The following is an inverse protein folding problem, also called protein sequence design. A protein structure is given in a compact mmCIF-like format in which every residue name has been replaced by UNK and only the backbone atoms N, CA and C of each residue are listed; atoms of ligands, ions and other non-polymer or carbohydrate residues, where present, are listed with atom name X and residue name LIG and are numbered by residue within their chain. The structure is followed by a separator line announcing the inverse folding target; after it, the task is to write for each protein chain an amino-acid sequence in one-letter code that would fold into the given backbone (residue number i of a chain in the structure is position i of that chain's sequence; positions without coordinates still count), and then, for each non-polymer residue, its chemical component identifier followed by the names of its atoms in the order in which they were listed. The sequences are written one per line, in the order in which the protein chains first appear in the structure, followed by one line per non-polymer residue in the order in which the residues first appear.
data_IF_548615047914
#
_entry.id   IF_548615047914
#
_cell.length_a   1.000
_cell.length_b   1.000
_cell.length_c   1.000
_cell.angle_alpha   90.00
_cell.angle_beta   90.00
_cell.angle_gamma   90.00
#
_symmetry.space_group_name_H-M   'P 1'
#
loop_
_entity.id
_entity.type
_entity.pdbx_description
1 polymer ?
#
# COMPACT_ATOMS: atom_id res chain seq x y z
N UNK A 1 26.51 -11.80 6.90
CA UNK A 1 25.17 -11.75 7.75
C UNK A 1 23.97 -10.98 7.02
N UNK A 2 23.17 -11.38 6.33
CA UNK A 2 21.90 -10.68 5.79
C UNK A 2 21.01 -10.71 6.58
N UNK A 3 20.67 -9.51 6.87
CA UNK A 3 19.43 -9.28 7.56
C UNK A 3 18.62 -9.69 6.33
N UNK A 4 17.82 -10.71 6.81
CA UNK A 4 16.26 -10.89 5.73
C UNK A 4 15.89 -9.61 5.87
N UNK A 5 15.36 -9.19 4.53
CA UNK A 5 14.24 -7.64 4.60
C UNK A 5 12.98 -7.96 5.40
N UNK A 6 12.83 -7.60 6.07
CA UNK A 6 11.22 -7.68 6.75
C UNK A 6 10.68 -6.52 6.81
N UNK A 7 9.12 -6.28 6.76
CA UNK A 7 8.60 -5.38 7.28
C UNK A 7 8.70 -5.09 8.86
N UNK A 8 9.38 -4.30 8.96
CA UNK A 8 9.54 -3.96 10.85
C UNK A 8 7.88 -3.38 11.48
N UNK A 9 7.36 -2.62 10.59
CA UNK A 9 6.09 -2.04 11.33
C UNK A 9 6.32 -1.47 12.33
N UNK A 10 6.89 -0.65 12.89
CA UNK A 10 7.08 0.11 13.90
C UNK A 10 6.14 1.61 14.66
N UNK A 11 5.76 1.04 15.62
CA UNK A 11 4.77 2.28 15.84
C UNK A 11 3.50 1.91 15.04
N UNK A 12 3.29 0.94 15.63
CA UNK A 12 2.04 0.50 15.09
C UNK A 12 0.91 1.37 16.22
N UNK A 13 0.00 1.93 15.34
CA UNK A 13 -1.71 2.29 16.13
C UNK A 13 -2.73 1.44 15.46
N UNK A 14 -3.50 1.28 16.17
CA UNK A 14 -5.02 0.16 15.41
C UNK A 14 -5.87 0.83 15.83
N UNK A 15 -7.04 0.83 14.71
CA UNK A 15 -8.33 1.71 14.81
C UNK A 15 -9.17 0.80 14.61
N UNK A 16 -10.95 0.53 15.15
CA UNK A 16 -11.97 0.29 14.67
C UNK A 16 -12.40 1.09 14.09
N UNK A 17 -12.51 2.37 13.91
CA UNK A 17 -13.67 3.19 12.81
C UNK A 17 -12.70 4.11 12.24
N UNK A 18 -13.26 4.06 10.90
CA UNK A 18 -14.78 4.08 10.08
C UNK A 18 -14.67 2.78 10.14
N UNK A 19 -13.54 1.84 10.16
CA UNK A 19 -13.40 0.41 9.70
C UNK A 19 -12.12 -0.31 9.97
N UNK A 20 -11.51 -1.63 10.36
CA UNK A 20 -10.48 -1.97 10.76
C UNK A 20 -9.19 -1.04 10.31
N UNK A 21 -8.39 -0.46 10.67
CA UNK A 21 -7.16 0.08 10.41
C UNK A 21 -6.03 0.38 10.95
N UNK A 22 -4.71 0.04 10.51
CA UNK A 22 -3.71 0.30 11.35
C UNK A 22 -2.60 1.53 10.69
N UNK A 23 -1.84 2.12 11.02
CA UNK A 23 -0.70 2.90 10.62
C UNK A 23 0.86 2.53 11.49
N UNK A 24 1.71 2.79 10.86
CA UNK A 24 2.90 2.64 11.48
C UNK A 24 4.09 3.64 10.84
N UNK A 25 4.73 4.29 11.69
CA UNK A 25 5.86 4.89 11.02
C UNK A 25 6.81 4.68 10.67
N UNK A 26 7.06 3.44 10.09
CA UNK A 26 8.56 2.75 9.43
C UNK A 26 8.05 1.50 8.96
N UNK A 27 8.11 0.92 8.16
CA UNK A 27 7.66 -0.17 7.34
C UNK A 27 9.42 -0.96 7.05
N UNK A 28 9.58 -0.25 6.40
CA UNK A 28 11.27 -1.23 5.49
C UNK A 28 12.38 -0.77 6.43
N UNK A 29 12.61 0.32 6.78
CA UNK A 29 13.60 1.08 7.69
C UNK A 29 14.44 1.74 6.50
N UNK A 30 15.16 2.79 6.61
CA UNK A 30 15.77 3.74 5.83
C UNK A 30 16.66 3.37 4.99
N UNK A 31 17.43 2.17 5.14
CA UNK A 31 18.55 1.78 3.94
C UNK A 31 17.93 0.72 3.17
N UNK A 32 16.52 0.15 3.66
CA UNK A 32 15.94 -0.74 2.77
C UNK A 32 14.88 0.28 2.05
N UNK A 33 14.10 1.26 2.03
CA UNK A 33 13.62 1.94 1.79
C UNK A 33 13.67 2.81 1.05
N UNK A 34 14.88 3.21 0.70
CA UNK A 34 15.70 4.25 -0.08
C UNK A 34 16.18 3.32 -1.18
N UNK A 35 16.56 2.20 -0.82
CA UNK A 35 17.23 0.99 -2.04
C UNK A 35 15.79 0.53 -2.69
N UNK A 36 14.83 0.75 -2.23
CA UNK A 36 13.36 0.32 -3.04
C UNK A 36 13.01 1.60 -3.93
N UNK A 37 12.98 2.59 -3.17
CA UNK A 37 13.04 4.09 -3.98
C UNK A 37 13.59 4.20 -4.93
N UNK A 38 14.77 4.16 -5.05
CA UNK A 38 16.24 4.32 -5.68
C UNK A 38 15.66 3.62 -7.26
N UNK A 39 15.21 2.26 -7.03
CA UNK A 39 14.81 1.36 -8.32
C UNK A 39 13.44 1.86 -8.96
N UNK A 40 12.61 2.15 -8.04
CA UNK A 40 11.10 2.89 -8.53
C UNK A 40 11.03 3.96 -8.98
N UNK A 41 12.78 5.21 -9.16
CA UNK A 41 12.57 6.57 -9.83
C UNK A 41 13.78 5.97 -10.98
N UNK A 42 14.08 4.80 -11.21
CA UNK A 42 15.37 5.29 -12.35
C UNK A 42 14.83 3.78 -13.34
N UNK A 43 14.43 2.32 -13.28
CA UNK A 43 14.35 1.67 -13.44
C UNK A 43 12.93 0.61 -13.86
N UNK A 44 12.36 0.96 -12.37
CA UNK A 44 10.90 0.44 -12.31
C UNK A 44 10.27 0.28 -13.81
N UNK A 45 9.77 -0.92 -14.54
CA UNK A 45 9.07 -1.09 -15.88
C UNK A 45 7.45 -0.21 -15.87
N UNK A 46 6.83 0.73 -15.70
CA UNK A 46 5.89 1.74 -15.19
C UNK A 46 5.06 1.41 -16.62
N UNK A 47 3.69 0.87 -16.25
CA UNK A 47 2.70 1.20 -17.61
C UNK A 47 1.21 1.42 -16.93
N UNK A 48 0.95 2.61 -17.67
CA UNK A 48 -0.35 3.49 -17.80
C UNK A 48 -1.28 2.44 -17.46
N UNK A 49 -2.21 2.73 -16.53
CA UNK A 49 -3.07 1.97 -16.38
C UNK A 49 -4.49 3.01 -16.28
N UNK A 50 -5.85 2.90 -16.97
CA UNK A 50 -6.52 3.73 -16.94
C UNK A 50 -8.13 2.63 -16.88
N UNK A 51 -8.75 3.40 -15.62
CA UNK A 51 -9.84 2.83 -15.48
C UNK A 51 -11.14 3.78 -15.11
N UNK A 52 -12.25 3.28 -15.16
CA UNK A 52 -13.43 4.21 -14.54
C UNK A 52 -13.00 5.22 -13.22
N UNK A 53 -12.32 4.62 -12.33
CA UNK A 53 -12.36 5.58 -10.74
C UNK A 53 -10.67 6.15 -10.97
N UNK A 54 -9.64 5.73 -11.70
CA UNK A 54 -8.65 6.04 -11.78
C UNK A 54 -7.38 6.07 -12.58
N UNK A 55 -6.54 6.83 -13.13
CA UNK A 55 -5.69 6.76 -14.09
C UNK A 55 -4.32 6.71 -13.37
N UNK A 56 -3.66 5.80 -13.25
CA UNK A 56 -2.22 5.85 -12.39
C UNK A 56 -1.12 4.97 -13.56
N UNK A 57 0.10 4.59 -12.89
CA UNK A 57 1.22 3.91 -13.45
C UNK A 57 1.51 2.84 -12.51
N UNK A 58 1.50 1.70 -13.21
CA UNK A 58 1.35 0.65 -12.13
C UNK A 58 2.07 -0.99 -12.91
N UNK A 59 2.45 -1.52 -11.72
CA UNK A 59 2.94 -2.61 -12.52
C UNK A 59 2.58 -4.25 -11.58
N UNK A 60 2.52 -5.20 -11.66
CA UNK A 60 2.89 -6.61 -10.49
C UNK A 60 4.13 -6.42 -10.07
N UNK A 61 4.31 -6.78 -9.10
CA UNK A 61 5.79 -7.40 -8.68
C UNK A 61 5.89 -8.65 -8.48
N UNK A 62 4.99 -9.45 -9.15
CA UNK A 62 5.21 -11.05 -9.51
C UNK A 62 5.82 -10.95 -10.90
N UNK A 63 5.47 -9.77 -12.12
CA UNK A 63 5.68 -10.00 -13.64
C UNK A 63 7.08 -9.11 -14.04
N UNK A 64 7.76 -8.91 -12.68
CA UNK A 64 8.75 -7.84 -12.94
C UNK A 64 10.19 -8.51 -11.90
N UNK A 65 11.38 -8.92 -12.51
CA UNK A 65 12.76 -9.01 -11.67
C UNK A 65 13.26 -7.79 -11.38
N UNK A 66 13.04 -7.42 -10.13
CA UNK A 66 14.08 -6.14 -9.42
C UNK A 66 15.23 -6.67 -9.18
N UNK A 67 15.84 -5.60 -8.63
CA UNK A 67 17.43 -6.03 -8.53
C UNK A 67 17.58 -7.06 -7.49
N UNK A 68 18.69 -7.68 -7.94
CA UNK A 68 19.06 -8.79 -6.74
C UNK A 68 18.82 -8.61 -5.64
N UNK A 69 19.39 -7.62 -4.90
CA UNK A 69 19.19 -6.97 -3.36
C UNK A 69 17.83 -6.92 -3.06
N UNK A 70 16.76 -6.74 -4.01
CA UNK A 70 15.56 -6.47 -3.19
C UNK A 70 14.16 -7.86 -4.00
N UNK A 71 14.99 -8.62 -4.60
CA UNK A 71 14.61 -9.57 -4.90
C UNK A 71 13.58 -10.49 -3.94
N UNK A 72 14.28 -10.24 -2.99
CA UNK A 72 13.45 -11.23 -1.56
C UNK A 72 11.80 -10.50 -1.02
N UNK A 73 11.45 -9.43 -1.88
CA UNK A 73 10.37 -8.48 -2.14
C UNK A 73 9.35 -9.48 -2.57
N UNK A 74 9.79 -10.57 -3.38
CA UNK A 74 8.68 -11.51 -4.15
C UNK A 74 8.82 -13.16 -3.09
N UNK A 75 9.82 -12.80 -2.92
CA UNK A 75 10.04 -14.72 -1.68
C UNK A 75 8.92 -14.63 -0.97
N UNK A 76 8.77 -16.18 -0.99
CA UNK A 76 7.84 -17.05 -0.05
C UNK A 76 8.33 -16.21 1.26
N UNK A 77 9.64 -16.80 1.96
CA UNK A 77 9.92 -16.72 3.35
C UNK A 77 9.26 -14.84 3.66
N UNK A 78 9.54 -13.90 2.58
CA UNK A 78 9.33 -12.12 3.45
C UNK A 78 7.97 -12.57 3.24
N UNK A 79 6.83 -12.78 2.28
CA UNK A 79 5.69 -12.83 2.17
C UNK A 79 5.20 -13.02 3.48
N UNK A 80 5.39 -14.77 3.56
CA UNK A 80 4.44 -15.23 4.96
C UNK A 80 5.08 -14.37 6.23
N UNK A 81 6.41 -13.78 6.16
CA UNK A 81 6.33 -13.13 7.43
C UNK A 81 5.46 -11.74 7.36
N UNK A 82 5.30 -11.22 6.29
CA UNK A 82 4.53 -10.21 6.26
C UNK A 82 3.10 -10.72 6.42
N UNK A 83 2.52 -11.73 5.58
CA UNK A 83 1.47 -12.02 6.01
C UNK A 83 0.89 -12.77 7.52
N UNK A 84 1.96 -13.15 8.36
CA UNK A 84 1.99 -13.36 9.79
C UNK A 84 1.74 -11.86 10.28
N UNK A 85 2.23 -10.94 10.15
CA UNK A 85 2.34 -9.72 11.07
C UNK A 85 1.07 -9.25 10.79
N UNK A 86 0.65 -9.53 9.59
CA UNK A 86 -1.09 -8.58 9.25
C UNK A 86 -1.69 -9.60 9.83
N UNK A 87 -2.16 -10.43 9.95
CA UNK A 87 -2.91 -11.93 10.87
C UNK A 87 -2.72 -11.33 12.57
N UNK A 88 -1.64 -11.35 12.85
CA UNK A 88 -1.60 -10.64 14.04
C UNK A 88 -2.40 -9.29 14.33
N UNK A 89 -2.24 -8.48 13.62
CA UNK A 89 -2.56 -6.77 14.16
C UNK A 89 -4.08 -6.84 14.05
N UNK A 90 -4.85 -7.67 12.92
CA UNK A 90 -6.30 -7.32 12.47
C UNK A 90 -7.14 -8.55 13.09
N UNK A 91 -5.96 -9.48 13.95
CA UNK A 91 -6.54 -10.88 14.15
C UNK A 91 -7.27 -11.74 13.52
N UNK A 92 -6.79 -11.77 12.23
CA UNK A 92 -7.76 -12.40 10.72
C UNK A 92 -6.84 -13.69 10.59
N UNK A 93 -7.42 -14.21 9.99
CA UNK A 93 -6.85 -15.45 9.54
C UNK A 93 -6.76 -15.41 7.93
N UNK A 94 -5.30 -15.44 7.00
CA UNK A 94 -4.98 -15.16 5.70
C UNK A 94 -4.84 -16.32 5.02
N UNK A 95 -5.30 -16.54 3.91
CA UNK A 95 -4.89 -17.33 3.24
C UNK A 95 -2.98 -16.95 2.43
N UNK A 96 -2.47 -18.39 1.73
CA UNK A 96 -1.14 -18.15 1.62
C UNK A 96 -1.13 -17.45 0.09
N UNK A 97 -2.04 -16.61 -0.60
CA UNK A 97 -1.86 -15.48 -1.71
C UNK A 97 -2.11 -14.15 -1.29
N UNK A 98 -0.30 -13.95 -1.40
CA UNK A 98 -0.57 -11.97 -1.53
C UNK A 98 0.23 -11.60 -2.51
N UNK A 99 -0.64 -10.58 -3.66
CA UNK A 99 -0.10 -9.64 -4.45
C UNK A 99 0.50 -8.59 -4.00
N UNK A 100 1.66 -8.37 -4.69
CA UNK A 100 1.61 -6.92 -4.96
C UNK A 100 1.96 -6.40 -5.99
N UNK A 101 1.07 -5.16 -5.83
CA UNK A 101 1.07 -4.05 -6.86
C UNK A 101 1.54 -2.95 -6.68
N UNK A 102 2.39 -1.94 -7.29
CA UNK A 102 3.17 -0.71 -7.30
C UNK A 102 2.84 -0.15 -8.38
N UNK A 103 2.65 1.10 -7.03
CA UNK A 103 1.64 2.14 -7.86
C UNK A 103 2.43 3.36 -8.23
N UNK A 104 2.16 4.08 -8.80
CA UNK A 104 3.37 5.49 -9.28
C UNK A 104 2.06 6.30 -9.62
N UNK A 105 1.85 7.63 -8.83
CA UNK A 105 0.46 8.64 -9.23
C UNK A 105 1.73 10.16 -9.44
N UNK A 106 1.55 10.77 -10.69
CA UNK A 106 1.99 11.68 -11.28
C UNK A 106 0.94 13.10 -11.50
N UNK A 107 1.61 14.31 -11.25
CA UNK A 107 0.68 15.62 -11.80
C UNK A 107 -0.74 15.49 -12.41
N UNK A 108 -1.63 15.68 -11.63
CA UNK A 108 -2.99 15.66 -12.30
C UNK A 108 -3.80 13.85 -11.52
N UNK A 109 -3.10 13.43 -11.54
CA UNK A 109 -3.61 11.93 -11.53
C UNK A 109 -4.36 12.03 -10.01
N UNK A 110 -5.13 11.08 -9.82
CA UNK A 110 -5.83 11.10 -8.43
C UNK A 110 -6.50 9.27 -8.36
N UNK A 111 -7.11 9.05 -7.11
CA UNK A 111 -7.62 7.78 -7.26
C UNK A 111 -9.22 8.52 -6.59
N UNK A 112 -10.46 8.10 -7.02
CA UNK A 112 -11.65 8.46 -6.35
C UNK A 112 -11.91 7.71 -5.33
N UNK A 113 -13.30 8.27 -4.55
CA UNK A 113 -13.61 7.34 -3.81
C UNK A 113 -14.28 5.95 -4.21
N UNK A 114 -13.63 4.74 -3.48
CA UNK A 114 -13.65 3.07 -3.62
C UNK A 114 -13.70 2.69 -2.20
N UNK A 115 -14.22 1.52 -2.47
CA UNK A 115 -14.10 0.62 -1.15
C UNK A 115 -13.02 -1.00 -1.26
N UNK A 116 -12.58 -0.79 -2.92
CA UNK A 116 -11.86 -2.22 -3.08
C UNK A 116 -12.91 -3.59 -2.91
N UNK A 117 -13.91 -3.41 -2.48
CA UNK A 117 -14.88 -4.64 -2.30
C UNK A 117 -15.46 -5.26 -2.83
N UNK A 118 -14.62 -6.42 -3.42
CA UNK A 118 -15.61 -7.44 -4.31
C UNK A 118 -15.39 -8.88 -3.67
N UNK A 119 -16.67 -9.57 -3.79
CA UNK A 119 -16.79 -10.76 -2.98
C UNK A 119 -15.99 -12.01 -3.44
N UNK A 120 -14.75 -12.24 -2.67
CA UNK A 120 -13.71 -13.56 -2.78
C UNK A 120 -12.94 -13.16 -3.28
N UNK A 121 -12.49 -11.79 -3.44
CA UNK A 121 -10.99 -11.14 -3.68
C UNK A 121 -10.31 -10.96 -2.41
N UNK A 122 -9.35 -10.30 -2.32
CA UNK A 122 -8.77 -9.24 -1.28
C UNK A 122 -9.58 -8.88 -0.11
N UNK A 123 -8.72 -9.41 0.55
CA UNK A 123 -9.52 -8.80 2.18
C UNK A 123 -9.25 -8.08 3.10
N UNK A 124 -8.06 -7.67 2.54
CA UNK A 124 -7.09 -6.53 3.45
C UNK A 124 -6.01 -5.50 2.32
N UNK A 125 -5.46 -4.64 2.80
CA UNK A 125 -4.72 -4.03 1.72
C UNK A 125 -3.88 -3.56 3.15
N UNK A 126 -1.90 -3.50 2.52
CA UNK A 126 -1.27 -3.25 3.51
C UNK A 126 0.07 -2.06 2.41
N UNK A 127 -0.42 -0.39 2.73
CA UNK A 127 0.51 0.07 1.44
C UNK A 127 1.36 1.00 2.21
N UNK A 128 2.69 0.67 1.47
CA UNK A 128 4.14 1.54 1.90
C UNK A 128 4.17 2.60 0.92
N UNK A 129 4.21 3.82 1.92
CA UNK A 129 4.57 4.78 0.64
C UNK A 129 6.06 5.03 0.87
N UNK A 130 6.47 5.33 -0.61
CA UNK A 130 7.74 5.21 -0.71
C UNK A 130 8.16 6.72 -1.53
N UNK A 131 8.10 7.80 -0.22
CA UNK A 131 8.33 9.21 -1.59
C UNK A 131 9.76 10.29 -0.69
N UNK A 132 10.20 10.70 -1.57
CA UNK A 132 11.44 11.15 -1.08
C UNK A 132 10.67 12.95 -0.75
N UNK A 133 10.88 13.50 0.20
CA UNK A 133 10.79 15.07 0.29
C UNK A 133 9.47 15.78 0.07
N UNK A 134 8.52 15.08 0.49
CA UNK A 134 7.12 14.64 -0.04
C UNK A 134 6.64 16.22 0.85
N UNK A 135 6.05 17.14 0.25
CA UNK A 135 5.06 18.36 0.89
C UNK A 135 3.56 18.81 0.67
N UNK A 136 2.67 18.85 1.43
CA UNK A 136 1.68 19.13 1.53
C UNK A 136 0.83 19.73 0.08
N UNK A 137 1.83 20.78 -0.52
CA UNK A 137 1.23 20.92 -1.33
C UNK A 137 1.38 20.49 -2.87
N UNK A 138 1.92 18.85 -2.55
CA UNK A 138 2.08 18.50 -3.56
C UNK A 138 0.94 17.27 -3.39
N UNK A 139 0.14 17.08 -2.75
CA UNK A 139 -1.43 17.12 -2.28
C UNK A 139 -0.71 15.39 -2.16
N UNK A 140 -1.97 14.30 -3.07
CA UNK A 140 -1.33 12.99 -3.18
C UNK A 140 -1.40 12.35 -1.53
N UNK A 141 -2.53 13.03 -0.56
CA UNK A 141 -3.27 12.17 0.40
C UNK A 141 -4.23 11.20 0.30
N UNK A 142 -3.48 9.93 1.52
CA UNK A 142 -4.40 8.71 1.38
C UNK A 142 -5.91 9.29 2.21
N UNK A 143 -6.92 9.22 1.96
CA UNK A 143 -8.03 9.84 2.77
C UNK A 143 -8.76 8.88 2.97
N UNK A 144 -9.46 8.44 4.41
CA UNK A 144 -10.26 7.31 4.85
C UNK A 144 -12.02 8.10 5.11
N UNK A 145 -12.83 7.74 4.61
CA UNK A 145 -14.03 8.08 5.06
C UNK A 145 -14.90 7.47 6.12
N UNK A 146 -15.84 8.33 7.00
CA UNK A 146 -16.79 7.10 7.52
C UNK A 146 -18.11 7.06 6.78
N UNK A 147 -18.04 7.63 5.15
CA UNK A 147 -19.03 7.11 3.93
C UNK A 147 -18.48 7.44 2.63
N UNK A 148 -19.25 7.02 1.61
CA UNK A 148 -19.42 7.73 0.65
C UNK A 148 -19.10 8.94 0.29
N UNK A 149 -19.72 9.35 0.98
CA UNK A 149 -19.71 11.22 1.00
C UNK A 149 -18.15 11.70 0.73
N UNK A 150 -17.64 12.50 0.13
CA UNK A 150 -16.51 12.91 -0.52
C UNK A 150 -16.20 14.27 1.06
N UNK A 151 -17.66 14.66 1.69
CA UNK A 151 -17.34 15.66 2.87
C UNK A 151 -17.09 14.99 4.15
N UNK A 152 -17.41 13.47 4.08
CA UNK A 152 -17.48 13.20 5.60
C UNK A 152 -15.77 12.74 5.74
N UNK A 153 -15.00 13.28 5.39
CA UNK A 153 -13.61 12.93 5.72
C UNK A 153 -13.39 12.16 7.50
N UNK A 154 -13.17 10.97 7.72
CA UNK A 154 -12.66 10.63 8.51
C UNK A 154 -10.86 11.00 8.88
N UNK A 155 -10.11 10.74 8.01
CA UNK A 155 -8.44 10.60 8.41
C UNK A 155 -7.74 11.17 7.24
N UNK A 156 -6.40 11.91 7.02
CA UNK A 156 -5.98 12.17 6.16
C UNK A 156 -4.56 11.54 6.46
N UNK A 157 -4.10 10.98 5.50
CA UNK A 157 -2.52 10.71 5.66
C UNK A 157 -1.62 10.70 4.73
N UNK A 158 -0.53 11.86 5.30
CA UNK A 158 0.28 12.08 4.06
C UNK A 158 1.18 10.94 3.70
N UNK A 159 1.45 10.84 1.94
CA UNK A 159 2.40 9.82 1.90
C UNK A 159 3.96 9.74 2.11
N UNK A 160 3.99 10.30 3.30
CA UNK A 160 5.47 9.98 4.33
C UNK A 160 6.32 8.76 3.90
N UNK A 161 7.93 9.19 3.47
CA UNK A 161 8.32 8.19 3.19
C UNK A 161 8.21 6.88 4.59
N UNK A 162 8.47 6.05 4.21
CA UNK A 162 8.45 4.53 4.50
C UNK A 162 7.44 4.19 5.92
N UNK A 163 6.19 5.33 5.46
CA UNK A 163 5.10 4.88 6.51
C UNK A 163 3.82 4.14 5.56
N UNK A 164 3.77 3.47 6.55
CA UNK A 164 2.51 2.28 6.46
C UNK A 164 1.11 2.58 6.94
N UNK A 165 0.32 2.18 5.84
CA UNK A 165 -0.98 2.16 6.47
C UNK A 165 -1.65 0.86 5.69
N UNK A 166 -2.11 0.02 6.69
CA UNK A 166 -3.13 -1.30 6.50
C UNK A 166 -4.63 -1.09 6.73
N UNK A 167 -5.06 -1.60 6.43
CA UNK A 167 -6.78 -1.86 6.66
C UNK A 167 -7.14 -3.65 5.75
N UNK A 168 -8.46 -3.56 6.64
CA UNK A 168 -9.53 -4.80 6.23
C UNK A 168 -10.41 -4.00 4.94
N UNK A 169 -10.98 -4.68 3.91
CA UNK A 169 -11.50 -4.55 2.76
C UNK A 169 -12.56 -4.60 3.68
N UNK A 170 -13.85 -3.84 3.00
CA UNK A 170 -15.47 -4.27 3.51
C UNK A 170 -16.12 -3.17 2.34
N UNK A 171 -17.60 -3.65 2.34
CA UNK A 171 -18.37 -2.58 1.76
C UNK A 171 -18.02 -0.74 1.81
N UNK A 172 -17.99 -0.60 3.34
CA UNK A 172 -17.79 0.97 4.31
C UNK A 172 -16.34 1.11 4.31
N UNK A 173 -15.08 -0.18 3.49
CA UNK A 173 -13.74 0.67 3.53
C UNK A 173 -13.71 1.60 2.56
N UNK A 174 -14.03 3.29 2.53
CA UNK A 174 -14.22 3.93 1.62
C UNK A 174 -13.07 4.57 1.38
N UNK A 175 -11.95 4.78 0.79
CA UNK A 175 -11.21 5.94 0.99
C UNK A 175 -10.51 6.35 -0.85
N UNK A 176 -9.87 7.29 -1.15
CA UNK A 176 -9.27 7.65 -1.97
C UNK A 176 -7.54 8.34 -1.76
N UNK A 177 -7.11 8.64 -3.13
CA UNK A 177 -5.63 9.60 -2.91
C UNK A 177 -6.29 10.90 -4.00
N UNK A 178 -6.12 11.69 -2.90
CA UNK A 178 -6.33 13.13 -3.55
C UNK A 178 -5.56 13.48 -4.29
N UNK A 179 -5.92 14.43 -5.46
CA UNK A 179 -5.19 14.82 -7.02
C UNK A 179 -3.62 15.14 -6.37
N UNK A 180 -3.01 14.45 -7.65
CA UNK A 180 -1.32 15.27 -7.48
C UNK A 180 -1.02 16.46 -7.68
N UNK A 181 -0.43 17.54 -7.25
CA UNK A 181 0.26 18.92 -7.94
C UNK A 181 1.43 18.89 -7.78
N UNK A 182 2.05 17.71 -7.92
CA UNK A 182 3.43 17.88 -7.93
C UNK A 182 4.49 16.60 -7.76
N UNK A 183 4.96 16.71 -8.16
CA UNK A 183 6.33 15.17 -8.43
C UNK A 183 5.72 14.07 -8.79
N UNK A 184 6.20 12.71 -8.12
CA UNK A 184 5.93 11.34 -8.41
C UNK A 184 5.99 10.70 -7.10
N UNK A 185 4.40 10.39 -6.45
CA UNK A 185 4.17 9.46 -5.47
C UNK A 185 4.13 8.00 -5.99
N UNK A 186 4.99 7.36 -4.86
CA UNK A 186 4.97 5.91 -4.78
C UNK A 186 4.72 5.20 -3.76
N UNK A 187 3.87 4.01 -4.16
CA UNK A 187 3.29 3.29 -2.79
C UNK A 187 3.46 1.82 -3.25
N UNK A 188 3.77 1.01 -2.58
CA UNK A 188 3.55 -0.76 -2.49
C UNK A 188 2.85 -0.77 -1.55
N UNK A 189 1.59 -1.55 -3.10
CA UNK A 189 0.60 -2.10 -2.19
C UNK A 189 0.15 -3.75 -2.07
N UNK A 190 0.49 -4.13 -0.92
CA UNK A 190 0.09 -5.69 -0.71
C UNK A 190 -1.13 -5.93 -0.42
N UNK A 191 -1.72 -6.91 -1.31
CA UNK A 191 -3.17 -7.41 -1.07
C UNK A 191 -3.08 -8.98 -0.52
N UNK A 192 -4.20 -9.30 0.79
CA UNK A 192 -4.47 -10.51 0.78
C UNK A 192 -5.29 -10.60 0.91
N UNK A 193 -5.41 -12.29 0.62
CA UNK A 193 -7.04 -12.70 0.43
C UNK A 193 -7.57 -14.08 1.59
N UNK A 194 -8.54 -14.20 2.06
CA UNK A 194 -9.32 -14.94 2.29
C UNK A 194 -8.73 -16.02 2.55
N UNK A 195 -8.66 -16.59 3.85
CA UNK A 195 -8.51 -18.76 3.24
C UNK A 195 -9.85 -19.25 2.29
N UNK A 196 -8.86 -19.66 1.65
CA UNK A 196 -10.09 -20.68 0.52
C UNK A 196 -10.13 -22.03 1.38
N UNK A 197 -10.89 -22.10 2.51
CA UNK A 197 -10.90 -23.05 3.17
C UNK A 197 -12.07 -24.38 2.31
N UNK A 198 -11.34 -24.93 1.30
CA UNK A 198 -11.38 -26.37 0.15
C UNK A 198 -11.85 -27.57 1.02
#
# INVERSE_FOLDING_TARGET
MNRSGRLQVTGVEVFADPFPYFTASEGFGEGLSLAILDWLETEAPWELVETDFYEQHEFSLSDVSPPPHLAFLRERPFLNDLRSTVERIFGARLGNAIDCTVHKLVTGQRIRIHNDFIPGEATHRVLVQLNRGWRDDQGGFLMFFNSGDPADVHRVFSPTHDSVVGFAISEDSHHAVSTIHGGERFTLVFSFYGRNDG
#
